data_IF_554823394210
#
_entry.id   IF_554823394210
#
_cell.length_a   1.000
_cell.length_b   1.000
_cell.length_c   1.000
_cell.angle_alpha   90.00
_cell.angle_beta   90.00
_cell.angle_gamma   90.00
#
_symmetry.space_group_name_H-M   'P 1'
#
loop_
_entity.id
_entity.type
_entity.pdbx_description
1 polymer ?
#
# COMPACT_ATOMS: atom_id res chain seq x y z
N UNK A 1 26.53 18.64 12.02
CA UNK A 1 25.44 18.46 11.24
C UNK A 1 24.37 18.94 12.12
N UNK A 2 24.34 20.38 11.93
CA UNK A 2 23.13 21.10 12.31
C UNK A 2 22.01 20.30 11.83
N UNK A 3 20.99 19.51 12.52
CA UNK A 3 19.74 18.76 12.17
C UNK A 3 18.57 19.79 12.08
N UNK A 4 18.21 20.61 11.16
CA UNK A 4 17.38 21.32 11.20
C UNK A 4 15.74 20.95 11.58
N UNK A 5 15.22 20.84 12.48
CA UNK A 5 14.22 19.93 13.41
C UNK A 5 12.99 20.56 12.70
N UNK A 6 12.76 22.03 12.38
CA UNK A 6 12.20 22.86 11.57
C UNK A 6 11.52 22.27 10.24
N UNK A 7 12.83 22.30 9.59
CA UNK A 7 11.97 21.66 8.12
C UNK A 7 11.91 19.92 7.65
N UNK A 8 12.25 19.25 9.14
CA UNK A 8 11.71 17.86 9.02
C UNK A 8 10.50 18.06 9.54
N UNK A 9 9.90 18.68 10.57
CA UNK A 9 8.59 19.09 10.79
C UNK A 9 7.71 19.56 10.08
N UNK A 10 7.80 20.41 9.00
CA UNK A 10 7.18 21.04 7.69
C UNK A 10 7.20 19.98 6.95
N UNK A 11 8.29 19.34 6.66
CA UNK A 11 7.86 17.82 5.51
C UNK A 11 7.19 16.99 6.27
N UNK A 12 7.24 16.61 7.29
CA UNK A 12 6.31 15.66 7.48
C UNK A 12 4.48 15.90 7.99
N UNK A 13 4.55 17.40 8.18
CA UNK A 13 3.19 17.65 8.06
C UNK A 13 2.57 17.86 6.95
N UNK A 14 3.42 18.27 5.60
CA UNK A 14 3.01 18.97 4.55
C UNK A 14 2.62 16.89 3.90
N UNK A 15 3.55 15.87 3.99
CA UNK A 15 3.10 14.36 3.64
C UNK A 15 2.16 14.45 4.26
N UNK A 16 1.51 14.47 5.76
CA UNK A 16 -0.05 14.11 6.18
C UNK A 16 -1.09 15.00 5.54
N UNK A 17 -0.74 16.11 5.41
CA UNK A 17 -1.73 16.94 4.20
C UNK A 17 -2.35 16.28 3.14
N UNK A 18 -1.04 15.94 2.68
CA UNK A 18 -1.37 15.45 1.14
C UNK A 18 -1.78 13.91 1.37
N UNK A 19 -1.70 13.60 2.28
CA UNK A 19 -2.49 12.19 2.10
C UNK A 19 -3.77 11.99 2.62
N UNK A 20 -4.40 12.06 1.52
CA UNK A 20 -5.63 11.91 1.10
C UNK A 20 -6.02 10.26 0.73
N UNK A 21 -6.74 9.97 1.50
CA UNK A 21 -7.23 7.70 1.67
C UNK A 21 -8.43 8.31 0.56
N UNK A 22 -7.92 8.03 -0.58
CA UNK A 22 -9.18 7.52 -1.53
C UNK A 22 -9.06 6.29 -1.69
N UNK A 23 -9.97 5.20 -0.82
CA UNK A 23 -10.22 3.48 -0.56
C UNK A 23 -11.13 3.28 -1.75
N UNK A 24 -10.57 3.36 -3.52
CA UNK A 24 -11.35 2.49 -4.28
C UNK A 24 -11.70 1.11 -4.01
N UNK A 25 -12.65 0.66 -3.37
CA UNK A 25 -13.46 -0.94 -2.60
C UNK A 25 -12.99 -1.44 -4.63
N UNK A 26 -12.64 -1.14 -5.42
CA UNK A 26 -12.98 -2.01 -6.83
C UNK A 26 -11.00 -2.27 -7.10
N UNK A 27 -9.82 -2.20 -6.06
CA UNK A 27 -8.93 -2.13 -5.83
C UNK A 27 -8.32 -3.01 -4.38
N UNK A 28 -8.91 -3.63 -3.51
CA UNK A 28 -9.24 -4.39 -2.75
C UNK A 28 -9.10 -5.65 -3.05
N UNK A 29 -8.52 -6.25 -1.74
CA UNK A 29 -9.41 -7.90 -1.92
C UNK A 29 -8.44 -8.74 -0.59
N UNK A 30 -9.30 -9.16 -0.39
CA UNK A 30 -9.02 -10.55 0.97
C UNK A 30 -8.57 -11.33 0.31
N UNK A 31 -7.38 -11.80 1.35
CA UNK A 31 -6.53 -13.61 1.09
C UNK A 31 -7.37 -14.23 1.46
N UNK A 32 -7.84 -15.21 0.70
CA UNK A 32 -8.63 -16.36 1.35
C UNK A 32 -7.59 -17.43 1.59
N UNK A 33 -6.56 -18.17 1.18
CA UNK A 33 -5.40 -19.23 1.13
C UNK A 33 -4.42 -18.51 0.90
N UNK A 34 -3.15 -19.53 1.65
CA UNK A 34 -1.54 -19.14 1.38
C UNK A 34 -1.33 -20.40 1.58
N UNK A 35 -0.43 -20.88 0.53
CA UNK A 35 0.67 -22.38 0.31
C UNK A 35 1.61 -22.56 -0.64
N UNK A 36 2.60 -22.89 0.01
CA UNK A 36 3.83 -22.91 -1.06
C UNK A 36 4.07 -21.58 -1.88
N UNK A 37 4.48 -20.62 -1.25
CA UNK A 37 4.38 -19.21 -1.80
C UNK A 37 3.51 -18.40 -3.03
N UNK A 38 2.29 -18.98 -2.97
CA UNK A 38 0.72 -19.02 -3.67
C UNK A 38 -0.36 -18.72 -2.79
N UNK A 39 -0.47 -17.29 -2.87
CA UNK A 39 -1.99 -16.45 -2.16
C UNK A 39 -3.10 -16.69 -3.31
N UNK A 40 -4.26 -17.15 -2.84
CA UNK A 40 -5.33 -16.71 -3.64
C UNK A 40 -6.13 -15.73 -3.13
N UNK A 41 -6.07 -14.71 -3.21
CA UNK A 41 -7.25 -13.49 -3.02
C UNK A 41 -8.19 -13.52 -3.92
N UNK A 42 -9.25 -13.20 -3.22
CA UNK A 42 -10.87 -12.45 -3.69
C UNK A 42 -11.21 -11.23 -3.84
N UNK A 43 -11.65 -10.69 -4.36
CA UNK A 43 -11.82 -8.96 -5.02
C UNK A 43 -10.99 -8.31 -5.67
N UNK A 44 -10.23 -7.63 -5.79
CA UNK A 44 -9.26 -6.78 -6.72
C UNK A 44 -10.12 -7.09 -8.31
N UNK A 45 -11.23 -5.95 -8.88
CA UNK A 45 -12.07 -5.96 -9.80
C UNK A 45 -10.91 -5.70 -10.75
N UNK A 46 -10.27 -4.97 -10.30
CA UNK A 46 -9.52 -4.09 -11.84
C UNK A 46 -8.33 -4.26 -12.26
N UNK A 47 -7.74 -5.77 -11.39
CA UNK A 47 -6.47 -6.26 -11.16
C UNK A 47 -6.06 -6.90 -13.18
N UNK A 48 -5.04 -6.29 -13.05
CA UNK A 48 -4.20 -7.23 -14.49
C UNK A 48 -3.18 -8.44 -14.27
N UNK A 49 -3.22 -9.51 -15.42
CA UNK A 49 -2.45 -10.33 -15.72
C UNK A 49 -1.28 -9.93 -15.60
N UNK A 50 -0.62 -10.46 -14.67
CA UNK A 50 0.88 -10.25 -14.55
C UNK A 50 1.11 -8.87 -13.33
N UNK A 51 0.24 -8.20 -13.22
CA UNK A 51 0.24 -7.14 -12.04
C UNK A 51 1.10 -7.39 -10.55
N UNK A 52 1.82 -6.55 -10.44
CA UNK A 52 2.19 -6.46 -8.83
C UNK A 52 1.37 -6.33 -8.42
N UNK A 53 1.30 -7.13 -7.13
CA UNK A 53 -0.08 -7.21 -6.27
C UNK A 53 0.75 -6.63 -4.39
N UNK A 54 0.61 -5.87 -4.01
CA UNK A 54 0.89 -5.56 -2.82
C UNK A 54 0.39 -6.51 -1.86
N UNK A 55 1.26 -7.19 -1.07
CA UNK A 55 0.21 -8.01 -0.06
C UNK A 55 0.78 -7.44 1.66
N UNK A 56 0.31 -7.90 2.37
CA UNK A 56 0.56 -7.48 3.99
C UNK A 56 1.86 -7.47 4.43
N UNK A 57 2.78 -6.68 5.28
CA UNK A 57 3.72 -7.01 5.27
C UNK A 57 4.71 -6.61 4.20
N UNK A 58 4.38 -6.00 3.83
CA UNK A 58 5.78 -5.50 2.56
C UNK A 58 5.80 -6.64 1.52
N UNK A 59 5.17 -7.49 1.45
CA UNK A 59 5.12 -8.68 0.48
C UNK A 59 4.54 -8.68 -0.45
N UNK A 60 5.30 -8.54 -1.89
CA UNK A 60 4.56 -8.17 -3.28
C UNK A 60 4.92 -9.53 -4.22
N UNK A 61 3.59 -9.65 -4.88
CA UNK A 61 3.27 -11.09 -5.94
C UNK A 61 2.34 -10.78 -6.53
#
# INVERSE_FOLDING_TARGET
>A
MEIKTEEITSLLKQQLDDYKIDIDISEVGEVINVGDGVARVSGLRNVMSSELVELPNDVFG
#
